data_IF_217969691210
#
_entry.id   IF_217969691210
#
_cell.length_a   1.000
_cell.length_b   1.000
_cell.length_c   1.000
_cell.angle_alpha   90.00
_cell.angle_beta   90.00
_cell.angle_gamma   90.00
#
_symmetry.space_group_name_H-M   'P 1'
#
loop_
_entity.id
_entity.type
_entity.pdbx_description
1 polymer ?
#
# COMPACT_ATOMS: atom_id res chain seq x y z
N UNK A 1 -21.96 17.86 4.62
CA UNK A 1 -22.05 16.59 5.74
C UNK A 1 -23.23 16.08 6.10
N UNK A 2 -24.51 16.84 5.58
CA UNK A 2 -26.00 16.53 5.79
C UNK A 2 -26.52 15.04 5.07
N UNK A 3 -25.97 15.08 3.56
CA UNK A 3 -26.62 14.24 2.84
C UNK A 3 -25.99 12.38 3.56
N UNK A 4 -24.89 12.66 4.20
CA UNK A 4 -24.76 10.82 4.87
C UNK A 4 -25.59 10.59 5.92
N UNK A 5 -25.96 11.80 7.00
CA UNK A 5 -26.70 11.87 7.74
C UNK A 5 -28.20 11.37 7.35
N UNK A 6 -28.90 12.11 6.24
CA UNK A 6 -30.19 11.79 6.08
C UNK A 6 -30.20 10.07 5.25
N UNK A 7 -29.18 9.69 4.55
CA UNK A 7 -29.37 8.39 4.28
C UNK A 7 -28.74 7.22 5.42
N UNK A 8 -28.02 7.32 6.08
CA UNK A 8 -27.79 6.67 7.09
C UNK A 8 -29.54 6.90 8.22
N UNK A 9 -30.01 7.72 8.45
CA UNK A 9 -31.38 8.10 9.43
C UNK A 9 -32.53 7.26 8.24
N UNK A 10 -32.50 7.55 7.50
CA UNK A 10 -33.07 6.46 6.20
C UNK A 10 -33.14 4.88 6.24
N UNK A 11 -31.99 4.29 6.68
CA UNK A 11 -31.87 3.05 6.67
C UNK A 11 -31.61 2.28 5.56
N UNK A 12 -31.01 3.51 4.91
CA UNK A 12 -30.28 3.34 3.68
C UNK A 12 -29.24 2.43 3.83
N UNK A 13 -28.19 3.35 4.24
CA UNK A 13 -27.21 2.45 4.47
C UNK A 13 -26.75 2.31 6.23
N UNK A 14 -26.44 0.87 6.42
CA UNK A 14 -26.02 0.14 7.52
C UNK A 14 -24.96 1.11 7.99
N UNK A 15 -25.21 1.84 9.70
CA UNK A 15 -24.43 2.84 9.94
C UNK A 15 -23.08 1.92 10.68
N UNK A 16 -21.69 2.18 10.47
CA UNK A 16 -20.50 1.77 10.87
C UNK A 16 -19.22 1.76 9.97
N UNK A 17 -17.93 1.32 10.06
CA UNK A 17 -17.05 1.35 9.33
C UNK A 17 -16.09 -0.16 9.17
N UNK A 18 -16.99 0.03 7.56
CA UNK A 18 -16.59 -1.34 7.06
C UNK A 18 -14.85 -1.42 6.16
N UNK A 19 -13.72 -1.37 6.84
CA UNK A 19 -12.57 -1.24 6.43
C UNK A 19 -12.09 -2.24 5.43
N UNK A 20 -12.64 -3.98 6.22
CA UNK A 20 -12.16 -4.54 4.77
C UNK A 20 -12.96 -4.55 3.21
N UNK A 21 -13.90 -4.19 3.35
CA UNK A 21 -14.53 -3.71 2.73
C UNK A 21 -14.23 -2.64 1.42
N UNK A 22 -13.97 -2.03 1.84
CA UNK A 22 -13.83 -0.55 1.58
C UNK A 22 -12.28 -0.83 0.97
N UNK A 23 -11.08 -1.58 1.80
CA UNK A 23 -9.92 -2.21 1.30
C UNK A 23 -9.56 -3.11 0.57
N UNK A 24 -10.28 -4.09 -0.10
CA UNK A 24 -11.02 -5.18 -1.16
C UNK A 24 -11.11 -4.08 -2.34
N UNK A 25 -12.23 -3.08 -2.15
CA UNK A 25 -12.53 -1.92 -3.48
C UNK A 25 -11.55 -1.57 -3.98
N UNK A 26 -10.55 -0.79 -3.55
CA UNK A 26 -9.62 -0.14 -3.61
C UNK A 26 -8.49 -0.93 -4.51
N UNK A 27 -7.95 -2.08 -3.66
CA UNK A 27 -7.28 -3.01 -4.43
C UNK A 27 -7.72 -3.87 -5.46
N UNK A 28 -9.04 -4.20 -5.71
CA UNK A 28 -9.79 -4.30 -7.33
C UNK A 28 -9.39 -3.36 -8.01
N UNK A 29 -9.59 -2.44 -7.79
CA UNK A 29 -9.37 -1.08 -8.89
C UNK A 29 -8.08 -0.90 -9.02
N UNK A 30 -6.99 -1.18 -8.30
CA UNK A 30 -5.49 -1.16 -8.50
C UNK A 30 -5.04 -2.45 -9.31
N UNK A 31 -5.45 -3.71 -9.65
CA UNK A 31 -5.24 -4.71 -9.97
C UNK A 31 -4.71 -4.83 -11.48
N UNK A 32 -5.79 -4.10 -12.06
CA UNK A 32 -5.61 -4.27 -13.45
C UNK A 32 -4.33 -2.94 -13.72
N UNK A 33 -4.00 -1.55 -13.08
CA UNK A 33 -3.14 -1.30 -13.26
C UNK A 33 -1.93 -1.20 -13.18
N UNK A 34 -1.37 -0.94 -14.81
CA UNK A 34 0.49 -1.11 -14.99
C UNK A 34 1.11 -0.26 -14.62
N UNK A 35 0.89 0.29 -13.33
CA UNK A 35 1.74 1.37 -12.62
C UNK A 35 2.99 0.79 -11.68
N UNK A 36 3.96 0.96 -11.97
CA UNK A 36 5.16 0.46 -11.13
C UNK A 36 4.91 0.21 -9.72
N UNK A 37 4.48 1.19 -9.10
CA UNK A 37 4.22 1.21 -8.24
C UNK A 37 2.11 1.47 -7.89
N UNK A 38 1.82 0.73 -6.77
CA UNK A 38 0.79 0.09 -6.25
C UNK A 38 0.42 0.69 -4.82
N UNK A 39 -0.08 1.87 -4.16
CA UNK A 39 0.03 2.01 -2.93
C UNK A 39 -1.84 2.52 -2.20
N UNK A 40 -1.90 2.00 -1.37
CA UNK A 40 -3.32 2.56 -1.09
C UNK A 40 -3.45 3.20 0.21
N UNK A 41 -3.77 4.37 0.35
CA UNK A 41 -3.75 4.54 1.72
C UNK A 41 -4.97 4.94 2.76
N UNK A 42 -4.66 3.91 3.52
CA UNK A 42 -6.32 3.83 4.32
C UNK A 42 -6.91 4.73 5.72
N UNK A 43 -7.25 5.73 5.69
CA UNK A 43 -7.17 6.57 6.34
C UNK A 43 -8.78 6.30 7.17
N UNK A 44 -8.87 5.68 8.76
CA UNK A 44 -10.22 5.52 9.43
C UNK A 44 -10.02 6.25 10.57
N UNK A 45 -10.96 6.77 11.28
CA UNK A 45 -11.17 7.72 13.04
C UNK A 45 -12.08 5.83 13.80
N UNK A 46 -12.31 5.36 12.95
CA UNK A 46 -12.84 4.00 14.02
C UNK A 46 -12.50 2.59 13.65
N UNK A 47 -12.69 1.94 14.40
CA UNK A 47 -12.49 0.45 14.10
C UNK A 47 -13.94 0.04 13.63
N UNK A 48 -13.08 -1.00 13.26
CA UNK A 48 -13.74 -2.41 11.51
C UNK A 48 -15.30 -2.58 12.37
N UNK A 49 -16.23 -2.62 12.67
CA UNK A 49 -17.35 -3.43 12.80
C UNK A 49 -18.64 -3.56 12.10
N UNK A 50 -18.31 -3.72 10.98
CA UNK A 50 -19.41 -3.71 9.43
C UNK A 50 -18.63 -4.43 8.67
N UNK A 51 -19.21 -5.10 7.69
CA UNK A 51 -19.08 -5.46 6.20
C UNK A 51 -18.36 -7.15 6.36
N UNK A 52 -18.49 -7.88 5.42
CA UNK A 52 -18.61 -9.53 5.45
C UNK A 52 -17.05 -9.77 5.10
N UNK A 53 -15.72 -8.84 4.53
CA UNK A 53 -14.70 -9.16 4.25
C UNK A 53 -14.00 -8.37 5.75
N UNK A 54 -13.17 -9.56 6.02
CA UNK A 54 -12.13 -9.48 7.10
C UNK A 54 -11.20 -8.34 6.38
N UNK A 55 -10.73 -7.11 7.31
CA UNK A 55 -9.87 -6.09 7.21
C UNK A 55 -8.16 -7.08 6.56
N UNK A 56 -8.08 -8.67 7.42
CA UNK A 56 -6.73 -9.24 7.16
C UNK A 56 -6.97 -9.93 5.78
N UNK A 57 -7.76 -10.44 5.50
CA UNK A 57 -8.40 -10.83 4.30
C UNK A 57 -7.99 -9.86 2.94
N UNK A 58 -8.16 -8.77 3.25
CA UNK A 58 -8.15 -7.73 2.32
C UNK A 58 -6.69 -7.69 2.14
N UNK A 59 -5.68 -7.29 2.95
CA UNK A 59 -4.34 -7.20 3.41
C UNK A 59 -3.83 -8.28 2.91
N UNK A 60 -3.71 -9.59 2.52
CA UNK A 60 -3.68 -10.67 2.23
C UNK A 60 -3.99 -10.23 0.69
N UNK A 61 -4.96 -10.24 -0.08
CA UNK A 61 -4.89 -9.86 -1.11
C UNK A 61 -4.47 -8.83 -1.85
N UNK A 62 -4.20 -8.13 -1.02
CA UNK A 62 -3.51 -6.60 -1.38
C UNK A 62 -1.79 -7.19 -1.61
N UNK A 63 -1.42 -8.08 -0.06
CA UNK A 63 0.49 -8.06 -0.49
C UNK A 63 0.22 -9.41 -1.74
N UNK A 64 -0.39 -10.19 -2.19
CA UNK A 64 -0.24 -11.34 -3.77
C UNK A 64 -0.55 -10.12 -4.64
N UNK A 65 -0.93 -9.13 -4.61
CA UNK A 65 -1.52 -8.45 -5.94
C UNK A 65 -0.05 -7.31 -5.94
N UNK A 66 0.86 -7.23 -4.85
CA UNK A 66 1.88 -6.36 -5.12
C UNK A 66 1.17 -4.90 -4.26
N UNK A 67 0.42 -4.46 -3.75
CA UNK A 67 -0.55 -3.29 -3.28
C UNK A 67 -0.14 -3.09 -2.04
N UNK A 68 0.81 -2.05 -1.94
CA UNK A 68 1.14 -1.79 -0.41
C UNK A 68 -0.14 -1.22 0.26
N UNK A 69 0.00 -1.12 1.49
CA UNK A 69 -1.15 -0.45 2.20
C UNK A 69 -0.62 0.61 3.33
N UNK A 70 -0.59 1.71 3.01
CA UNK A 70 -0.37 2.69 4.48
C UNK A 70 -1.93 2.71 5.18
N UNK A 71 -1.82 2.65 6.57
CA UNK A 71 -2.69 3.10 6.89
C UNK A 71 -2.38 4.10 7.85
N UNK A 72 -3.30 5.12 8.70
CA UNK A 72 -3.77 6.28 9.14
C UNK A 72 -4.30 6.28 10.17
N UNK A 73 -4.37 6.08 11.38
CA UNK A 73 -5.42 6.37 12.49
C UNK A 73 -5.32 7.81 12.86
N UNK A 74 -6.65 8.22 12.62
CA UNK A 74 -7.19 9.94 12.45
C UNK A 74 -7.73 10.16 14.30
N UNK A 75 -7.49 10.49 14.83
CA UNK A 75 -8.31 11.06 15.98
C UNK A 75 -7.21 11.18 17.37
N UNK A 76 -7.74 11.33 18.52
CA UNK A 76 -7.49 11.47 19.59
C UNK A 76 -8.40 10.28 20.22
N UNK A 77 -7.48 9.43 21.75
CA UNK A 77 -8.06 8.40 22.22
C UNK A 77 -9.27 9.75 23.17
N UNK A 78 -10.16 10.45 22.85
CA UNK A 78 -10.68 10.98 23.38
C UNK A 78 -12.83 10.18 23.66
N UNK A 79 -12.88 10.69 24.71
CA UNK A 79 -14.42 10.56 24.64
C UNK A 79 -15.00 11.03 23.56
N UNK A 80 -16.17 10.40 23.08
CA UNK A 80 -17.37 11.38 22.12
C UNK A 80 -18.67 11.21 22.79
N UNK A 81 -19.39 12.49 22.68
CA UNK A 81 -20.86 12.42 23.00
C UNK A 81 -21.75 11.04 22.34
N UNK A 82 -22.08 9.93 22.87
CA UNK A 82 -23.25 9.01 21.94
C UNK A 82 -23.94 8.81 22.77
N UNK A 83 -25.06 9.21 21.35
CA UNK A 83 -26.60 9.25 21.55
C UNK A 83 -27.19 8.02 21.97
N UNK A 84 -27.65 7.89 23.15
CA UNK A 84 -28.34 6.76 23.60
C UNK A 84 -29.64 6.99 24.20
N UNK A 85 -30.80 6.66 23.28
CA UNK A 85 -32.25 6.73 23.26
C UNK A 85 -32.87 6.00 24.37
N UNK A 86 -33.58 7.23 25.63
CA UNK A 86 -33.88 7.20 26.81
C UNK A 86 -35.30 7.01 26.76
N UNK A 87 -36.10 6.73 27.86
CA UNK A 87 -37.71 7.03 28.09
C UNK A 87 -37.71 8.64 27.51
N UNK A 88 -38.29 9.67 26.78
CA UNK A 88 -38.31 10.43 26.68
C UNK A 88 -37.44 10.85 25.88
N UNK A 89 -36.46 10.57 24.93
CA UNK A 89 -35.63 11.40 24.16
C UNK A 89 -34.44 10.44 24.02
N UNK A 90 -33.57 11.82 23.39
CA UNK A 90 -31.88 10.89 23.01
C UNK A 90 -31.19 12.02 24.45
N UNK A 91 -30.18 10.80 25.03
CA UNK A 91 -29.48 11.77 25.95
C UNK A 91 -27.96 11.04 25.59
N UNK A 92 -27.37 12.17 25.54
CA UNK A 92 -25.96 11.93 25.05
C UNK A 92 -24.59 11.55 26.52
N UNK A 93 -24.20 10.07 26.04
CA UNK A 93 -22.83 9.79 26.81
C UNK A 93 -21.92 9.92 26.48
N UNK A 94 -20.87 10.13 27.17
CA UNK A 94 -19.66 10.15 26.80
C UNK A 94 -19.15 8.95 26.24
N UNK A 95 -18.98 8.54 25.40
CA UNK A 95 -17.90 7.07 25.21
C UNK A 95 -16.65 6.79 24.35
N UNK A 96 -15.84 6.36 25.31
CA UNK A 96 -14.15 6.04 24.39
C UNK A 96 -14.54 5.78 23.05
N UNK A 97 -13.65 6.77 22.33
CA UNK A 97 -13.42 6.03 20.54
C UNK A 97 -12.16 5.62 20.93
N UNK A 98 -12.44 4.36 20.39
CA UNK A 98 -11.26 3.30 20.61
C UNK A 98 -11.01 2.90 19.65
N UNK A 99 -10.10 3.70 18.68
CA UNK A 99 -9.53 3.74 17.26
C UNK A 99 -8.19 2.05 17.34
N UNK A 100 -8.49 1.00 16.30
CA UNK A 100 -8.12 -0.55 16.47
C UNK A 100 -6.72 0.19 15.37
N UNK A 101 -5.67 0.01 16.46
CA UNK A 101 -4.51 0.91 16.15
C UNK A 101 -3.68 -0.40 15.83
N UNK A 102 -4.10 -1.59 16.02
CA UNK A 102 -3.65 -2.97 15.91
C UNK A 102 -3.99 -3.57 14.80
N UNK A 103 -5.50 -3.69 14.64
CA UNK A 103 -5.19 -4.07 13.23
C UNK A 103 -4.99 -3.34 11.95
N UNK A 104 -4.65 -1.75 11.99
CA UNK A 104 -4.25 -1.05 11.17
C UNK A 104 -2.70 -1.19 11.02
N UNK A 105 -2.47 -1.80 12.21
CA UNK A 105 -0.44 -1.87 12.13
C UNK A 105 -0.58 -3.16 11.69
N UNK A 106 -1.37 -4.23 11.81
CA UNK A 106 -1.06 -5.63 10.94
C UNK A 106 -1.55 -5.87 9.52
N UNK A 107 -2.20 -4.83 9.13
CA UNK A 107 -2.54 -4.57 7.66
C UNK A 107 -1.48 -3.82 7.38
N UNK A 108 -0.75 -3.03 7.24
CA UNK A 108 0.47 -2.42 7.09
C UNK A 108 1.63 -3.40 7.07
N UNK A 109 2.18 -3.94 8.00
CA UNK A 109 2.67 -4.89 8.20
C UNK A 109 2.84 -6.08 6.77
N UNK A 110 1.33 -6.53 6.76
CA UNK A 110 1.16 -7.99 5.55
C UNK A 110 1.51 -7.16 4.29
N UNK A 111 1.40 -6.21 4.21
CA UNK A 111 1.24 -5.21 2.62
C UNK A 111 2.87 -4.58 2.82
N UNK A 112 3.61 -4.67 3.77
CA UNK A 112 5.22 -3.98 3.57
C UNK A 112 5.20 -2.74 3.69
N UNK A 113 4.09 -1.87 4.40
CA UNK A 113 4.33 -0.75 4.66
C UNK A 113 4.35 -0.20 5.99
N UNK A 114 3.91 1.09 6.02
CA UNK A 114 4.10 1.65 7.48
C UNK A 114 2.77 1.89 7.92
N UNK A 115 2.56 1.94 9.33
CA UNK A 115 0.85 2.45 10.11
C UNK A 115 1.49 3.92 10.53
N UNK A 116 0.44 4.86 10.68
CA UNK A 116 0.57 5.87 11.25
C UNK A 116 -0.05 6.71 12.17
N UNK A 117 -0.29 7.49 12.78
CA UNK A 117 -1.30 7.79 13.74
C UNK A 117 -1.08 9.59 13.41
N UNK A 118 -2.42 10.29 13.12
CA UNK A 118 -2.06 11.76 13.37
C UNK A 118 -3.51 12.22 14.02
N UNK A 119 -3.10 13.36 15.15
CA UNK A 119 -4.41 14.00 15.60
C UNK A 119 -4.38 15.25 15.58
N UNK A 120 -4.23 15.47 14.34
CA UNK A 120 -4.14 16.54 13.53
C UNK A 120 -4.04 16.82 12.05
N UNK A 121 -4.23 18.24 11.52
CA UNK A 121 -3.75 18.36 10.38
C UNK A 121 -2.21 18.20 9.57
N UNK A 122 -1.20 19.20 10.67
CA UNK A 122 -0.37 19.46 10.28
C UNK A 122 0.60 17.97 10.20
N UNK A 123 0.18 16.99 11.16
CA UNK A 123 0.93 15.90 11.18
C UNK A 123 0.47 15.11 9.84
N UNK A 124 -1.00 14.96 9.91
CA UNK A 124 -1.55 14.10 8.82
C UNK A 124 -1.09 14.85 7.43
N UNK A 125 -0.77 16.08 6.83
CA UNK A 125 0.27 16.68 5.91
C UNK A 125 1.62 15.86 5.71
N UNK A 126 2.09 15.86 7.11
CA UNK A 126 3.43 15.44 7.48
C UNK A 126 3.73 13.90 7.08
N UNK A 127 3.12 13.14 7.61
CA UNK A 127 2.66 11.37 6.72
C UNK A 127 2.45 11.46 5.50
N UNK A 128 1.85 12.31 5.04
CA UNK A 128 1.69 12.26 3.37
C UNK A 128 2.75 12.59 2.61
N UNK A 129 3.32 13.82 2.87
CA UNK A 129 4.94 13.65 2.32
C UNK A 129 5.81 13.08 2.61
N UNK A 130 5.78 11.93 3.97
CA UNK A 130 6.92 11.09 4.04
C UNK A 130 6.09 9.87 3.42
N UNK A 131 5.27 9.50 3.29
CA UNK A 131 4.60 8.32 2.49
C UNK A 131 5.47 8.33 0.87
N UNK A 132 5.18 10.16 0.29
CA UNK A 132 5.71 10.36 -0.94
C UNK A 132 7.23 10.26 -1.24
N UNK A 133 8.06 10.24 -0.16
CA UNK A 133 9.19 10.31 -0.24
C UNK A 133 9.74 8.88 -0.07
N UNK A 134 9.32 8.03 0.48
CA UNK A 134 9.30 6.67 1.23
C UNK A 134 8.92 6.04 -0.46
N UNK A 135 7.83 6.31 -1.12
CA UNK A 135 7.65 5.59 -2.02
C UNK A 135 8.43 6.19 -3.70
N UNK A 136 8.75 7.28 -3.62
CA UNK A 136 10.24 7.72 -4.87
C UNK A 136 10.80 6.75 -4.42
N UNK A 137 11.77 6.36 -2.97
CA UNK A 137 13.12 6.18 -2.87
C UNK A 137 13.17 4.68 -3.77
N UNK A 138 11.75 4.00 -3.32
CA UNK A 138 11.94 2.76 -3.64
C UNK A 138 11.70 2.20 -4.69
N UNK A 139 11.63 3.26 -5.80
CA UNK A 139 10.95 3.59 -7.14
C UNK A 139 12.59 3.49 -7.54
N UNK A 140 12.99 4.38 -7.48
CA UNK A 140 14.74 4.75 -7.38
C UNK A 140 15.55 3.21 -7.59
N UNK A 141 15.30 2.74 -6.43
CA UNK A 141 16.21 1.83 -5.92
C UNK A 141 15.91 0.20 -7.29
N UNK A 142 14.40 0.30 -7.48
CA UNK A 142 14.05 -0.63 -8.33
C UNK A 142 14.78 -0.49 -9.75
N UNK A 143 15.00 0.59 -9.94
CA UNK A 143 15.24 1.18 -11.14
C UNK A 143 16.84 1.22 -11.49
N UNK A 144 17.35 1.57 -10.47
CA UNK A 144 19.11 1.34 -10.83
C UNK A 144 19.59 -0.98 -10.52
N UNK A 145 18.59 -1.14 -9.77
CA UNK A 145 18.61 -2.50 -9.94
C UNK A 145 18.37 -3.47 -11.34
N UNK A 146 18.07 -2.61 -12.43
CA UNK A 146 18.05 -3.26 -14.19
C UNK A 146 19.02 -2.89 -14.53
N UNK A 147 20.30 -2.25 -14.14
CA UNK A 147 20.85 -2.59 -15.27
C UNK A 147 21.11 -3.94 -16.00
N UNK A 148 20.94 -4.00 -17.02
CA UNK A 148 21.63 -4.96 -17.90
C UNK A 148 22.42 -4.98 -18.34
N UNK A 149 23.59 -6.30 -17.78
CA UNK A 149 24.94 -5.89 -18.07
C UNK A 149 25.06 -7.00 -19.58
N UNK A 150 24.54 -5.42 -20.58
CA UNK A 150 24.52 -5.56 -22.16
C UNK A 150 26.48 -5.58 -22.49
N UNK A 151 27.10 -5.84 -22.13
CA UNK A 151 28.52 -6.43 -22.13
C UNK A 151 28.75 -7.86 -22.57
N UNK A 152 27.55 -9.10 -21.78
CA UNK A 152 27.65 -10.23 -22.41
C UNK A 152 28.18 -10.53 -23.66
N UNK A 153 26.83 -10.10 -24.30
CA UNK A 153 26.99 -10.61 -25.94
C UNK A 153 28.47 -9.94 -26.45
N UNK A 154 28.61 -8.91 -26.19
CA UNK A 154 30.23 -8.33 -27.23
C UNK A 154 31.31 -8.69 -26.16
N UNK A 155 31.49 -9.35 -25.17
CA UNK A 155 32.47 -10.16 -24.20
C UNK A 155 32.63 -11.60 -25.14
N UNK A 156 31.36 -11.97 -25.85
CA UNK A 156 30.94 -13.66 -25.97
C UNK A 156 31.69 -13.08 -27.72
N UNK A 157 31.66 -12.30 -28.31
CA UNK A 157 32.17 -12.52 -30.11
C UNK A 157 33.79 -11.84 -29.67
N UNK A 158 34.04 -10.87 -28.76
CA UNK A 158 35.53 -10.87 -28.62
C UNK A 158 36.03 -12.05 -28.10
N UNK A 159 35.64 -12.83 -27.66
CA UNK A 159 36.40 -14.14 -27.20
C UNK A 159 36.54 -15.32 -28.51
N UNK A 160 35.18 -14.81 -29.06
CA UNK A 160 35.37 -16.08 -30.36
C UNK A 160 36.31 -15.53 -31.19
N UNK A 161 36.39 -14.00 -31.56
CA UNK A 161 37.15 -13.43 -32.58
C UNK A 161 39.16 -14.01 -32.04
N UNK A 162 39.48 -13.71 -30.63
CA UNK A 162 40.51 -14.27 -29.85
C UNK A 162 41.20 -15.83 -30.89
N UNK A 163 39.91 -16.71 -30.01
CA UNK A 163 39.86 -17.81 -30.55
C UNK A 163 40.51 -17.97 -31.80
N UNK A 164 39.58 -17.76 -32.77
CA UNK A 164 39.76 -17.38 -34.10
C UNK A 164 40.76 -17.52 -34.76
N UNK A 165 41.44 -15.82 -34.20
CA UNK A 165 43.18 -15.57 -34.42
C UNK A 165 44.11 -16.70 -34.09
N UNK A 166 44.13 -17.08 -32.80
CA UNK A 166 44.91 -17.77 -32.27
C UNK A 166 44.84 -19.44 -33.42
N UNK A 167 43.81 -19.84 -33.70
CA UNK A 167 43.62 -20.68 -34.53
C UNK A 167 44.09 -20.48 -35.89
N UNK A 168 43.84 -19.51 -36.76
CA UNK A 168 44.46 -19.18 -37.81
C UNK A 168 45.94 -19.09 -37.89
N UNK A 169 46.54 -18.56 -36.78
CA UNK A 169 47.95 -18.08 -36.40
C UNK A 169 48.63 -19.41 -36.60
N UNK A 170 48.26 -20.02 -35.88
CA UNK A 170 48.92 -21.90 -36.00
C UNK A 170 48.27 -22.83 -36.63
N UNK A 171 47.11 -22.34 -37.66
CA UNK A 171 47.13 -23.63 -38.53
C UNK A 171 47.61 -22.96 -40.08
N UNK A 172 47.03 -21.90 -40.17
CA UNK A 172 47.12 -21.09 -41.96
C UNK A 172 48.55 -20.02 -41.74
N UNK A 173 49.05 -19.63 -40.98
CA UNK A 173 49.97 -18.79 -40.97
C UNK A 173 51.27 -19.27 -40.51
N UNK A 174 51.45 -20.08 -39.66
CA UNK A 174 52.62 -20.98 -39.60
C UNK A 174 53.52 -21.77 -40.84
N UNK A 175 52.43 -21.40 -41.95
CA UNK A 175 52.89 -21.93 -43.16
C UNK A 175 54.09 -20.88 -44.01
N UNK A 176 54.13 -19.43 -43.59
CA UNK A 176 54.65 -18.89 -44.43
C UNK A 176 55.83 -18.17 -43.97
N UNK A 177 57.46 -18.81 -44.28
CA UNK A 177 58.55 -18.21 -44.21
C UNK A 177 58.93 -16.92 -43.69
#
# INVERSE_FOLDING_TARGET
GSVRTDIASRGIISDGTAIGMGLANAVSRLKESKAKSKVVILLTDGSNNMGDISPMTSAEIAHSLGVRVYTIAVGTNKVAPYPVPVAGGVQYVNMPVEIDTKTLSEIAQITNANSYRATNNRELSQIYKDIDKLEKTKMDVKRFSKHYEAYQPFAIVALLLLVAEILLRFTVLRRIP
#
